data_IF_689096148132
#
_entry.id   IF_689096148132
#
_cell.length_a   1.000
_cell.length_b   1.000
_cell.length_c   1.000
_cell.angle_alpha   90.00
_cell.angle_beta   90.00
_cell.angle_gamma   90.00
#
_symmetry.space_group_name_H-M   'P 1'
#
loop_
_entity.id
_entity.type
_entity.pdbx_description
1 polymer ?
#
# COMPACT_ATOMS: atom_id res chain seq x y z
N UNK A 1 4.02 -6.65 12.96
CA UNK A 1 3.20 -5.95 11.81
C UNK A 1 3.34 -6.91 10.11
N UNK A 2 2.84 -7.44 9.56
CA UNK A 2 3.28 -8.15 8.46
C UNK A 2 2.07 -7.53 6.68
N UNK A 3 2.30 -7.98 5.59
CA UNK A 3 1.96 -7.30 4.45
C UNK A 3 0.69 -7.51 4.43
N UNK A 4 -0.20 -8.39 5.29
CA UNK A 4 -1.45 -8.07 5.20
C UNK A 4 -1.63 -6.68 5.98
N UNK A 5 -1.22 -6.15 6.70
CA UNK A 5 -1.27 -5.07 7.50
C UNK A 5 -1.31 -3.74 6.84
N UNK A 6 -0.07 -3.35 5.69
CA UNK A 6 0.00 -3.15 4.66
C UNK A 6 -1.18 -2.68 3.65
N UNK A 7 -1.58 -4.09 2.99
CA UNK A 7 -2.62 -4.40 2.51
C UNK A 7 -4.15 -3.60 2.73
N UNK A 8 -4.25 -4.02 3.88
CA UNK A 8 -5.62 -3.86 4.75
C UNK A 8 -5.70 -2.10 4.52
N UNK A 9 -4.90 -1.29 4.73
CA UNK A 9 -4.61 0.06 4.92
C UNK A 9 -5.00 1.10 3.69
N UNK A 10 -4.89 -0.21 2.29
CA UNK A 10 -5.51 0.63 1.18
C UNK A 10 -6.82 0.14 1.13
N UNK A 11 -7.57 -1.31 1.75
CA UNK A 11 -8.47 -0.99 1.76
C UNK A 11 -9.55 -0.70 2.59
N UNK A 12 -8.84 -0.36 3.51
CA UNK A 12 -9.83 0.29 4.45
C UNK A 12 -9.64 2.20 3.93
N UNK A 13 -8.74 2.84 3.67
CA UNK A 13 -8.76 3.98 2.62
C UNK A 13 -9.70 4.38 1.60
N UNK A 14 -9.93 2.85 0.45
CA UNK A 14 -10.59 2.84 0.37
C UNK A 14 -12.11 2.68 0.60
N UNK A 15 -12.60 2.01 1.59
CA UNK A 15 -14.00 2.21 2.13
C UNK A 15 -14.12 3.60 2.96
N UNK A 16 -13.07 4.11 3.42
CA UNK A 16 -13.16 5.39 4.20
C UNK A 16 -13.13 6.73 3.09
N UNK A 17 -12.72 6.37 1.90
CA UNK A 17 -12.85 7.79 1.38
C UNK A 17 -13.78 7.43 -0.16
N UNK A 18 -14.22 6.73 -0.35
CA UNK A 18 -15.57 6.07 -1.19
C UNK A 18 -14.90 5.90 -2.28
N UNK A 19 -13.69 5.49 -2.26
CA UNK A 19 -12.60 5.27 -3.78
C UNK A 19 -12.54 3.92 -4.16
N UNK A 20 -12.57 3.79 -5.47
CA UNK A 20 -12.54 2.16 -5.74
C UNK A 20 -10.44 2.21 -6.10
N UNK A 21 -10.03 0.75 -6.83
CA UNK A 21 -8.49 0.62 -6.26
C UNK A 21 -7.66 1.52 -7.10
N UNK A 22 -8.33 2.03 -8.60
CA UNK A 22 -7.83 2.67 -9.43
C UNK A 22 -7.55 4.19 -9.24
N UNK A 23 -8.87 4.46 -8.44
CA UNK A 23 -8.80 5.71 -7.59
C UNK A 23 -7.86 6.22 -6.41
N UNK A 24 -7.45 5.33 -5.70
CA UNK A 24 -6.51 5.52 -4.49
C UNK A 24 -4.99 5.17 -4.87
N UNK A 25 -4.28 6.22 -4.46
CA UNK A 25 -3.58 5.59 -4.30
C UNK A 25 -2.62 6.43 -2.99
N UNK A 26 -2.06 5.93 -2.56
CA UNK A 26 -0.99 6.04 -0.95
C UNK A 26 0.85 6.04 -1.37
N UNK A 27 1.29 7.67 -0.56
CA UNK A 27 2.33 7.51 -0.48
C UNK A 27 3.34 6.87 0.62
N UNK A 28 4.15 6.78 0.60
CA UNK A 28 4.91 5.95 1.93
C UNK A 28 4.85 6.99 3.06
N UNK A 29 5.13 8.65 2.97
CA UNK A 29 4.63 9.08 4.23
C UNK A 29 3.08 8.62 4.88
N UNK A 30 2.12 9.01 3.74
CA UNK A 30 0.70 8.56 4.46
C UNK A 30 0.52 7.25 4.71
N UNK A 31 1.06 6.09 4.27
CA UNK A 31 1.14 4.69 4.93
C UNK A 31 1.88 5.15 5.90
N UNK A 32 3.03 5.77 6.60
CA UNK A 32 3.67 5.96 7.67
C UNK A 32 2.76 6.42 8.77
N UNK A 33 2.34 7.52 8.34
CA UNK A 33 1.40 7.89 9.05
C UNK A 33 -0.16 7.49 9.85
N UNK A 34 -0.71 6.41 9.06
CA UNK A 34 -1.62 5.74 8.58
C UNK A 34 -0.95 4.42 9.41
N UNK A 35 0.22 4.07 9.74
CA UNK A 35 0.76 3.20 10.63
C UNK A 35 1.23 3.64 12.18
N UNK A 36 0.86 4.99 11.95
CA UNK A 36 1.69 5.53 13.70
C UNK A 36 3.08 5.17 13.83
N UNK A 37 4.00 5.06 12.18
CA UNK A 37 5.18 5.37 12.51
C UNK A 37 5.92 6.13 12.66
N UNK A 38 6.29 6.24 13.89
CA UNK A 38 7.34 7.31 14.32
C UNK A 38 8.67 7.11 14.43
N UNK A 39 9.63 5.94 14.75
CA UNK A 39 10.80 5.90 14.54
C UNK A 39 11.63 5.33 13.34
N UNK A 40 12.16 5.66 12.41
CA UNK A 40 13.24 5.38 11.16
C UNK A 40 13.42 3.48 11.33
N UNK A 41 12.83 2.72 12.63
CA UNK A 41 13.18 1.50 12.20
C UNK A 41 11.84 1.15 12.16
N UNK A 42 10.98 1.72 12.61
CA UNK A 42 9.22 1.11 12.18
C UNK A 42 9.16 1.33 10.70
N UNK A 43 9.49 2.88 10.10
CA UNK A 43 9.89 2.92 8.88
C UNK A 43 10.25 2.18 7.66
N UNK A 44 11.84 1.81 8.13
CA UNK A 44 12.52 0.81 7.27
C UNK A 44 11.49 -0.64 7.65
N UNK A 45 11.29 -1.30 8.45
CA UNK A 45 10.47 -2.34 8.43
C UNK A 45 9.03 -1.98 7.44
N UNK A 46 8.36 -1.05 7.79
CA UNK A 46 7.36 -0.85 6.82
C UNK A 46 7.47 -0.87 4.79
N UNK A 47 8.78 -0.18 4.61
CA UNK A 47 9.32 -0.13 3.53
C UNK A 47 10.00 -1.43 2.98
N UNK A 48 10.32 -2.28 3.91
CA UNK A 48 10.66 -3.53 3.67
C UNK A 48 8.91 -4.75 3.15
N UNK A 49 8.49 -4.13 3.83
CA UNK A 49 6.93 -4.78 3.70
C UNK A 49 6.56 -4.41 2.27
N UNK A 50 6.18 -2.92 2.10
CA UNK A 50 5.81 -2.76 0.82
C UNK A 50 6.75 -3.52 -0.53
N UNK A 51 8.50 -3.42 -0.31
CA UNK A 51 8.84 -3.93 -1.42
C UNK A 51 8.70 -5.47 -1.62
N UNK A 52 8.31 -6.36 -0.18
CA UNK A 52 8.02 -7.86 -0.35
C UNK A 52 6.39 -7.62 -1.01
N UNK A 53 5.25 -6.65 -0.65
CA UNK A 53 4.21 -6.44 -1.54
C UNK A 53 4.54 -6.53 -3.32
N UNK A 54 5.23 -5.36 -3.80
CA UNK A 54 5.81 -4.97 -5.38
C UNK A 54 5.99 -6.35 -5.50
N UNK A 55 7.41 -7.03 -4.94
CA UNK A 55 7.37 -8.15 -5.89
C UNK A 55 6.68 -9.36 -5.56
N UNK A 56 5.49 -10.12 -4.46
CA UNK A 56 4.55 -10.81 -4.43
C UNK A 56 3.18 -10.16 -5.94
N UNK A 57 3.21 -8.50 -6.15
CA UNK A 57 2.30 -7.91 -7.27
C UNK A 57 0.98 -7.88 -6.20
N UNK A 58 1.31 -7.51 -5.22
CA UNK A 58 0.03 -7.19 -4.42
C UNK A 58 0.05 -5.69 -3.87
N UNK A 59 1.19 -5.34 -4.70
CA UNK A 59 1.05 -3.37 -4.98
C UNK A 59 1.68 -3.15 -5.87
N UNK A 60 1.63 -1.95 -6.79
CA UNK A 60 2.13 -1.86 -7.71
C UNK A 60 2.64 -0.16 -7.57
N UNK A 61 3.83 0.15 -7.95
CA UNK A 61 4.05 1.65 -8.25
C UNK A 61 2.93 2.48 -8.78
N UNK A 62 2.15 3.63 -8.22
CA UNK A 62 1.49 4.55 -9.39
C UNK A 62 1.92 4.86 -10.39
N UNK A 63 1.25 4.66 -11.51
CA UNK A 63 1.54 4.94 -12.98
C UNK A 63 1.61 6.79 -12.73
N UNK A 64 2.46 7.42 -12.00
CA UNK A 64 2.14 8.81 -13.12
C UNK A 64 2.87 9.21 -14.10
N UNK A 65 1.56 9.87 -14.90
CA UNK A 65 2.06 10.84 -16.50
C UNK A 65 2.84 10.84 -16.37
N UNK A 66 4.05 10.89 -17.42
CA UNK A 66 4.79 11.58 -18.53
C UNK A 66 5.61 13.00 -17.80
N UNK A 67 6.39 12.70 -16.48
CA UNK A 67 6.99 13.56 -15.96
C UNK A 67 8.09 13.17 -15.38
N UNK A 68 9.10 13.60 -15.68
CA UNK A 68 10.53 12.65 -15.72
C UNK A 68 11.15 12.61 -14.23
N UNK A 69 10.32 13.24 -13.48
CA UNK A 69 10.32 13.26 -11.97
C UNK A 69 9.15 12.31 -10.75
N UNK A 70 8.09 11.59 -11.57
CA UNK A 70 7.56 11.00 -10.64
C UNK A 70 8.23 10.03 -9.06
N UNK A 71 7.14 10.79 -8.40
CA UNK A 71 7.32 10.47 -7.29
C UNK A 71 7.13 8.62 -6.87
N UNK A 72 8.78 8.27 -6.45
CA UNK A 72 8.85 6.95 -6.26
C UNK A 72 8.43 6.13 -5.13
N UNK A 73 7.58 7.07 -4.66
CA UNK A 73 6.89 6.76 -3.58
C UNK A 73 5.31 6.14 -3.04
N UNK A 74 4.88 6.25 -4.42
CA UNK A 74 3.11 6.34 -4.49
C UNK A 74 2.61 4.78 -4.56
N UNK A 75 1.99 4.21 -4.51
CA UNK A 75 1.64 3.08 -4.42
C UNK A 75 0.18 2.72 -4.76
N UNK A 76 -0.06 1.75 -5.26
CA UNK A 76 -1.61 1.21 -5.59
C UNK A 76 -1.59 -0.48 -5.32
N UNK A 77 -2.76 -0.34 -4.64
CA UNK A 77 -3.18 -1.90 -4.57
C UNK A 77 -3.55 -2.64 -5.84
N UNK A 78 -3.24 -3.93 -5.92
CA UNK A 78 -3.79 -4.43 -7.04
C UNK A 78 -4.79 -5.52 -6.72
N UNK A 79 -5.05 -6.02 -8.01
CA UNK A 79 -6.30 -6.92 -8.00
C UNK A 79 -6.30 -8.23 -6.93
N UNK A 80 -4.79 -8.71 -7.24
CA UNK A 80 -4.21 -9.71 -6.49
C UNK A 80 -3.81 -9.36 -4.93
N UNK A 81 -3.85 -8.08 -4.62
CA UNK A 81 -3.33 -7.92 -3.03
C UNK A 81 -4.78 -7.62 -2.66
N UNK A 82 -5.82 -7.35 -3.36
CA UNK A 82 -7.42 -7.15 -2.62
C UNK A 82 -8.00 -8.60 -1.64
N UNK A 83 -7.59 -9.36 -3.76
CA UNK A 83 -7.90 -11.29 -2.91
C UNK A 83 -7.02 -11.68 -1.51
N UNK A 84 -5.91 -11.26 -1.47
CA UNK A 84 -5.25 -11.81 -0.19
C UNK A 84 -5.59 -11.25 0.52
N UNK A 85 -5.86 -10.09 0.77
CA UNK A 85 -6.86 -9.36 1.93
C UNK A 85 -7.87 -10.41 2.65
N UNK A 86 -8.78 -10.68 1.43
CA UNK A 86 -9.85 -11.31 1.34
C UNK A 86 -9.54 -12.39 1.92
N UNK A 87 -8.93 -13.38 1.19
CA UNK A 87 -8.67 -14.95 1.42
C UNK A 87 -8.57 -15.15 2.89
N UNK A 88 -7.88 -14.40 3.83
CA UNK A 88 -7.48 -14.62 5.28
C UNK A 88 -8.90 -14.37 5.90
N UNK A 89 -9.62 -13.93 5.42
CA UNK A 89 -11.02 -13.78 6.26
C UNK A 89 -11.91 -15.00 6.29
N UNK A 90 -11.85 -16.08 5.11
CA UNK A 90 -12.12 -17.56 5.57
C UNK A 90 -11.40 -18.90 5.94
N UNK A 91 -10.47 -18.73 6.41
CA UNK A 91 -9.49 -19.56 7.36
C UNK A 91 -9.62 -18.78 8.98
#
# INVERSE_FOLDING_TARGET
MNEKTILQIFKDQMFRLRLMREGLQLSIDEIYALLNATTPSQQQLIYQLIENCIQKRYLEPAKHSSLPFAIQDVYTITVPGLIKVDEDLFT
#
